data_IF_639906746500
#
_entry.id   IF_639906746500
#
_cell.length_a   1.000
_cell.length_b   1.000
_cell.length_c   1.000
_cell.angle_alpha   90.00
_cell.angle_beta   90.00
_cell.angle_gamma   90.00
#
_symmetry.space_group_name_H-M   'P 1'
#
loop_
_entity.id
_entity.type
_entity.pdbx_description
1 polymer ?
#
# COMPACT_ATOMS: atom_id res chain seq x y z
N UNK A 1 -7.92 2.96 19.27
CA UNK A 1 -7.29 3.40 17.84
C UNK A 1 -6.45 4.37 18.29
N UNK A 2 -4.87 4.23 18.96
CA UNK A 2 -3.75 5.00 18.74
C UNK A 2 -2.59 4.76 18.81
N UNK A 3 -1.52 4.69 18.07
CA UNK A 3 -0.40 4.36 17.76
C UNK A 3 0.07 5.07 16.95
N UNK A 4 -0.08 6.68 17.38
CA UNK A 4 0.34 7.37 16.59
C UNK A 4 2.15 7.36 16.77
N UNK A 5 2.75 6.58 15.76
CA UNK A 5 4.11 6.29 15.77
C UNK A 5 4.90 7.29 14.97
N UNK A 6 5.71 8.30 15.68
CA UNK A 6 6.45 9.62 15.21
C UNK A 6 7.69 9.21 14.76
N UNK A 7 7.77 7.96 14.40
CA UNK A 7 9.08 7.46 13.68
C UNK A 7 8.96 7.20 12.56
N UNK A 8 8.28 7.72 11.72
CA UNK A 8 7.71 7.64 10.63
C UNK A 8 7.90 9.15 9.71
N UNK A 9 8.27 9.86 10.21
CA UNK A 9 7.92 11.62 9.74
C UNK A 9 9.06 11.97 8.50
N UNK A 10 9.56 10.95 7.99
CA UNK A 10 10.40 11.00 6.28
C UNK A 10 9.12 11.91 5.79
N UNK A 11 9.94 12.79 5.14
CA UNK A 11 9.17 13.35 3.60
C UNK A 11 8.94 12.87 2.42
N UNK A 12 9.86 11.89 2.25
CA UNK A 12 9.62 10.71 1.55
C UNK A 12 8.56 9.59 1.90
N UNK A 13 7.80 9.15 2.95
CA UNK A 13 6.99 8.52 3.33
C UNK A 13 5.90 9.34 3.50
N UNK A 14 5.67 10.78 3.43
CA UNK A 14 4.46 11.09 3.60
C UNK A 14 4.08 11.13 1.84
N UNK A 15 4.94 11.25 1.09
CA UNK A 15 4.90 11.57 -0.27
C UNK A 15 4.53 10.44 -0.94
N UNK A 16 4.64 9.44 -0.12
CA UNK A 16 4.41 8.06 -1.13
C UNK A 16 2.77 7.27 -0.62
N UNK A 17 3.13 7.83 0.98
CA UNK A 17 1.43 7.61 1.02
C UNK A 17 0.36 8.30 0.35
N UNK A 18 0.77 9.73 -0.10
CA UNK A 18 0.21 10.41 -0.97
C UNK A 18 0.22 9.85 -2.26
N UNK A 19 1.22 9.19 -3.29
CA UNK A 19 0.90 8.40 -4.32
C UNK A 19 0.13 7.28 -3.87
N UNK A 20 -0.08 6.53 -3.11
CA UNK A 20 -1.02 5.15 -2.80
C UNK A 20 -1.91 5.42 -2.79
N UNK A 21 -2.75 6.88 -2.24
CA UNK A 21 -3.73 7.06 -1.79
C UNK A 21 -4.31 7.82 -2.95
N UNK A 22 -3.69 8.43 -4.07
CA UNK A 22 -4.22 9.38 -5.06
C UNK A 22 -3.85 8.43 -6.18
N UNK A 23 -3.65 7.08 -6.12
CA UNK A 23 -3.61 7.11 -8.31
C UNK A 23 -3.14 4.77 -7.72
N UNK A 24 -3.47 4.17 -8.36
CA UNK A 24 -4.11 2.35 -8.44
C UNK A 24 -2.13 2.15 -8.19
N UNK A 25 -1.91 1.45 -7.76
CA UNK A 25 -0.85 0.94 -7.33
C UNK A 25 -0.27 -0.07 -8.93
N UNK A 26 1.24 0.11 -9.62
CA UNK A 26 1.13 -0.71 -10.30
C UNK A 26 1.14 -2.28 -10.23
N UNK A 27 0.69 -3.11 -11.18
CA UNK A 27 0.59 -5.19 -10.89
C UNK A 27 1.84 -5.16 -10.37
N UNK A 28 2.92 -4.92 -10.93
CA UNK A 28 4.41 -5.68 -10.33
C UNK A 28 4.36 -5.00 -8.70
N UNK A 29 4.36 -3.89 -8.23
CA UNK A 29 4.29 -3.43 -6.72
C UNK A 29 3.43 -3.87 -5.88
N UNK A 30 2.17 -4.30 -6.61
CA UNK A 30 1.11 -5.27 -5.76
C UNK A 30 1.64 -6.46 -5.17
N UNK A 31 2.02 -7.34 -6.47
CA UNK A 31 2.95 -8.47 -6.43
C UNK A 31 4.26 -8.60 -5.17
N UNK A 32 4.90 -7.95 -5.28
CA UNK A 32 6.38 -7.48 -4.41
C UNK A 32 5.51 -7.20 -3.36
N UNK A 33 4.76 -6.02 -2.86
CA UNK A 33 4.24 -6.05 -1.57
C UNK A 33 3.26 -7.55 -0.85
N UNK A 34 2.42 -7.92 -1.48
CA UNK A 34 1.89 -9.26 -1.33
C UNK A 34 2.91 -10.25 -0.81
N UNK A 35 4.15 -10.47 -1.51
CA UNK A 35 4.93 -11.37 -1.30
C UNK A 35 5.70 -10.83 0.19
N UNK A 36 5.84 -9.88 0.07
CA UNK A 36 6.65 -9.26 1.37
C UNK A 36 5.91 -9.57 2.70
N UNK A 37 4.22 -9.50 2.51
CA UNK A 37 3.62 -9.42 3.20
C UNK A 37 3.39 -10.76 3.86
N UNK A 38 3.32 -11.64 2.89
CA UNK A 38 3.10 -13.52 2.98
C UNK A 38 3.93 -13.79 3.81
N UNK A 39 5.43 -12.70 3.95
CA UNK A 39 6.90 -13.59 3.64
C UNK A 39 6.84 -13.20 5.73
N UNK A 40 6.44 -12.31 5.60
CA UNK A 40 6.28 -11.44 7.36
C UNK A 40 6.80 -10.60 7.91
N UNK A 41 7.21 -9.42 6.42
CA UNK A 41 8.12 -8.40 6.56
C UNK A 41 8.17 -7.34 8.31
N UNK A 42 8.68 -6.75 8.60
CA UNK A 42 8.38 -6.07 9.22
C UNK A 42 8.03 -4.53 9.18
N UNK A 43 7.50 -3.31 9.55
CA UNK A 43 6.72 -2.84 9.22
C UNK A 43 7.70 -1.62 8.81
N UNK A 44 8.73 -1.25 9.42
CA UNK A 44 9.81 -0.96 8.76
C UNK A 44 10.24 -1.13 7.19
N UNK A 45 10.85 -2.59 7.21
CA UNK A 45 10.93 -3.15 5.94
C UNK A 45 10.51 -3.02 4.83
N UNK A 46 9.04 -3.01 5.19
CA UNK A 46 7.47 -2.74 3.90
C UNK A 46 7.41 -0.95 3.98
N UNK A 47 8.05 -0.13 4.66
CA UNK A 47 7.99 0.98 4.92
C UNK A 47 8.99 1.27 3.75
N UNK A 48 9.86 0.88 3.96
CA UNK A 48 11.84 0.90 3.24
C UNK A 48 11.40 0.69 1.88
N UNK A 49 10.97 -0.50 1.60
CA UNK A 49 10.51 -1.37 0.35
C UNK A 49 9.38 -0.65 -0.43
N UNK A 50 8.66 0.16 0.19
CA UNK A 50 7.37 0.99 -0.49
C UNK A 50 8.13 2.15 -0.84
N UNK A 51 9.21 3.16 -0.34
CA UNK A 51 9.66 4.04 -0.34
C UNK A 51 10.93 4.16 -1.88
N UNK A 52 11.43 3.07 -1.89
CA UNK A 52 11.88 2.22 -2.70
C UNK A 52 11.40 2.16 -3.97
N UNK A 53 10.52 1.48 -3.82
CA UNK A 53 9.34 1.39 -5.48
C UNK A 53 8.97 2.83 -5.63
N UNK A 54 8.68 3.99 -5.00
CA UNK A 54 8.42 5.25 -5.36
C UNK A 54 9.47 5.45 -6.04
N UNK A 55 10.49 5.75 -5.25
CA UNK A 55 11.91 6.50 -5.80
C UNK A 55 12.21 6.25 -6.94
N UNK A 56 12.52 4.55 -7.53
CA UNK A 56 12.17 3.85 -9.16
C UNK A 56 11.04 4.11 -10.05
N UNK A 57 10.31 4.81 -9.63
CA UNK A 57 8.60 5.46 -10.25
C UNK A 57 7.99 4.28 -10.84
N UNK A 58 8.28 2.92 -9.66
CA UNK A 58 7.59 1.64 -10.15
C UNK A 58 6.49 1.84 -9.41
N UNK A 59 6.14 2.42 -8.13
CA UNK A 59 4.84 2.26 -6.90
C UNK A 59 3.87 2.17 -7.69
N UNK A 60 3.26 3.16 -8.60
CA UNK A 60 1.96 3.99 -8.71
C UNK A 60 1.92 4.28 -10.12
N UNK A 61 1.16 3.75 -11.05
CA UNK A 61 0.84 4.00 -12.32
C UNK A 61 0.12 5.90 -12.42
N UNK A 62 1.13 6.57 -12.91
CA UNK A 62 0.71 8.14 -12.87
C UNK A 62 0.25 8.18 -14.50
N UNK A 63 -0.31 7.76 -14.79
CA UNK A 63 -1.00 8.15 -16.09
C UNK A 63 -1.61 9.37 -16.23
N UNK A 64 -1.45 10.87 -16.86
CA UNK A 64 -2.07 11.68 -17.35
C UNK A 64 -3.49 11.52 -17.71
N UNK A 65 -4.29 10.33 -18.16
CA UNK A 65 -5.47 10.23 -18.56
C UNK A 65 -5.86 9.52 -17.01
N UNK A 66 -7.17 9.83 -16.18
CA UNK A 66 -7.76 9.54 -14.93
C UNK A 66 -8.50 8.31 -15.73
N UNK A 67 -7.69 7.32 -15.77
CA UNK A 67 -9.18 5.99 -15.26
C UNK A 67 -8.84 5.72 -13.85
N UNK A 68 -9.28 6.37 -12.93
CA UNK A 68 -9.67 5.99 -11.38
C UNK A 68 -10.53 4.81 -11.64
N UNK A 69 -9.71 3.94 -11.74
CA UNK A 69 -10.12 2.44 -11.81
C UNK A 69 -11.27 2.23 -10.84
N UNK A 70 -12.36 2.01 -10.75
CA UNK A 70 -13.58 1.63 -9.82
C UNK A 70 -13.42 1.53 -8.64
N UNK A 71 -13.26 1.53 -7.54
CA UNK A 71 -12.90 0.98 -6.52
C UNK A 71 -13.58 0.01 -5.89
N UNK A 72 -12.92 -1.06 -6.46
CA UNK A 72 -12.93 -2.87 -6.19
C UNK A 72 -13.36 -2.76 -4.68
N UNK A 73 -14.50 -3.12 -4.32
CA UNK A 73 -14.89 -3.84 -3.00
C UNK A 73 -14.23 -5.32 -2.95
N UNK A 74 -12.85 -5.20 -2.40
CA UNK A 74 -12.45 -6.49 -1.55
C UNK A 74 -13.38 -6.85 -0.70
N UNK A 75 -13.69 -8.28 -1.00
CA UNK A 75 -14.67 -8.89 -0.01
C UNK A 75 -13.48 -9.50 1.16
N UNK A 76 -12.86 -8.43 1.97
CA UNK A 76 -12.32 -8.66 3.20
C UNK A 76 -12.55 -8.85 4.62
N UNK A 77 -13.88 -9.18 4.44
CA UNK A 77 -14.50 -9.92 5.56
C UNK A 77 -15.05 -11.20 5.67
N UNK A 78 -14.42 -12.49 5.30
CA UNK A 78 -15.06 -13.79 6.02
C UNK A 78 -15.56 -13.49 7.42
N UNK A 79 -16.35 -12.63 7.89
CA UNK A 79 -17.00 -13.12 9.47
C UNK A 79 -18.15 -14.12 9.55
N UNK A 80 -17.90 -14.95 9.83
CA UNK A 80 -18.75 -16.62 10.04
C UNK A 80 -19.25 -15.82 11.11
N UNK A 81 -20.92 -16.27 11.11
CA UNK A 81 -21.98 -16.06 11.74
C UNK A 81 -21.52 -17.24 13.12
N UNK A 82 -21.64 -16.94 14.18
CA UNK A 82 -21.60 -18.33 15.13
C UNK A 82 -22.84 -19.34 14.82
N UNK A 83 -22.33 -20.62 14.72
CA UNK A 83 -23.49 -21.56 14.29
C UNK A 83 -23.76 -22.26 15.75
N UNK A 84 -25.48 -21.62 15.68
CA UNK A 84 -25.93 -22.16 16.76
C UNK A 84 -26.19 -23.99 16.73
#
# INVERSE_FOLDING_TARGET
>A
FTRESPLFETQELKLTLEQIYRHPLRASATDILNKRLRDGASDEELAALVVSLRQEDRLSVIHEEDEEGEPQIICSLGLRAPTA
#
